data_IF_286024610676
#
_entry.id   IF_286024610676
#
_cell.length_a   1.000
_cell.length_b   1.000
_cell.length_c   1.000
_cell.angle_alpha   90.00
_cell.angle_beta   90.00
_cell.angle_gamma   90.00
#
_symmetry.space_group_name_H-M   'P 1'
#
loop_
_entity.id
_entity.type
_entity.pdbx_description
1 polymer ?
#
# COMPACT_ATOMS: atom_id res chain seq x y z
N UNK A 1 38.61 -10.29 -64.98
CA UNK A 1 37.83 -9.93 -63.43
C UNK A 1 36.60 -8.44 -63.24
N UNK A 2 36.34 -9.60 -62.10
CA UNK A 2 36.86 -10.42 -61.05
C UNK A 2 35.07 -11.34 -60.55
N UNK A 3 35.37 -12.77 -61.17
CA UNK A 3 35.08 -13.91 -60.49
C UNK A 3 34.72 -13.74 -59.23
N UNK A 4 35.42 -12.88 -57.92
CA UNK A 4 36.01 -12.91 -56.68
C UNK A 4 34.41 -11.80 -56.40
N UNK A 5 33.40 -11.25 -56.99
CA UNK A 5 32.98 -10.34 -56.10
C UNK A 5 31.37 -10.95 -56.18
N UNK A 6 31.54 -12.12 -57.03
CA UNK A 6 30.22 -13.26 -56.62
C UNK A 6 30.23 -14.44 -55.27
N UNK A 7 31.19 -14.71 -55.28
CA UNK A 7 31.62 -15.49 -54.28
C UNK A 7 31.80 -15.21 -53.07
N UNK A 8 31.91 -13.75 -52.69
CA UNK A 8 31.96 -13.09 -51.70
C UNK A 8 30.53 -12.85 -51.05
N UNK A 9 29.33 -12.21 -51.53
CA UNK A 9 28.24 -12.00 -51.58
C UNK A 9 27.72 -13.82 -51.22
N UNK A 10 28.03 -15.00 -51.11
CA UNK A 10 27.00 -16.08 -51.60
C UNK A 10 27.87 -16.70 -49.97
N UNK A 11 29.04 -16.44 -49.92
CA UNK A 11 29.43 -16.54 -48.39
C UNK A 11 28.84 -15.50 -47.70
N UNK A 12 28.55 -15.06 -47.74
CA UNK A 12 27.83 -14.22 -46.50
C UNK A 12 26.51 -14.67 -45.76
N UNK A 13 26.27 -15.62 -47.27
CA UNK A 13 24.63 -16.22 -47.35
C UNK A 13 24.41 -17.72 -46.30
N UNK A 14 25.87 -18.17 -46.48
CA UNK A 14 25.97 -19.81 -46.30
C UNK A 14 26.57 -19.32 -44.45
N UNK A 15 27.42 -18.96 -43.91
CA UNK A 15 27.78 -18.23 -42.50
C UNK A 15 26.23 -17.95 -41.94
N UNK A 16 25.13 -16.85 -42.21
CA UNK A 16 24.16 -16.97 -41.91
C UNK A 16 23.26 -18.24 -42.15
N UNK A 17 23.58 -19.16 -42.50
CA UNK A 17 22.46 -20.08 -43.27
C UNK A 17 22.81 -21.67 -42.24
N UNK A 18 24.49 -21.59 -41.86
CA UNK A 18 25.04 -22.40 -40.48
C UNK A 18 24.79 -22.29 -39.18
N UNK A 19 24.19 -21.20 -38.48
CA UNK A 19 23.68 -21.23 -37.41
C UNK A 19 22.27 -21.61 -37.19
N UNK A 20 21.55 -22.05 -37.81
CA UNK A 20 20.41 -22.88 -38.16
C UNK A 20 20.80 -24.53 -37.45
N UNK A 21 22.03 -25.06 -37.36
CA UNK A 21 22.17 -26.20 -37.67
C UNK A 21 22.68 -26.46 -35.87
N UNK A 22 22.48 -26.01 -35.00
CA UNK A 22 22.62 -25.83 -33.56
C UNK A 22 21.46 -27.11 -33.44
N UNK A 23 22.12 -27.96 -31.98
CA UNK A 23 21.36 -29.16 -31.55
C UNK A 23 19.77 -28.56 -30.71
N UNK A 24 19.01 -28.58 -31.04
CA UNK A 24 17.52 -28.71 -30.51
C UNK A 24 17.43 -29.13 -29.30
N UNK A 25 15.91 -28.85 -28.61
CA UNK A 25 15.34 -29.95 -27.60
C UNK A 25 14.44 -29.97 -28.51
N UNK A 26 13.90 -31.46 -28.34
CA UNK A 26 12.73 -31.86 -28.78
C UNK A 26 12.27 -32.07 -27.51
N UNK A 27 10.82 -31.72 -27.05
CA UNK A 27 10.18 -31.37 -25.91
C UNK A 27 8.90 -31.56 -25.94
N UNK A 28 8.74 -33.08 -27.41
CA UNK A 28 6.95 -33.37 -27.29
C UNK A 28 6.84 -34.40 -26.00
N UNK A 29 7.73 -34.92 -25.79
CA UNK A 29 7.38 -36.13 -24.30
C UNK A 29 8.89 -35.64 -23.79
N UNK A 30 8.86 -35.76 -22.06
CA UNK A 30 9.81 -35.90 -21.14
C UNK A 30 10.75 -36.88 -21.53
N UNK A 31 10.40 -38.32 -22.21
CA UNK A 31 12.00 -38.77 -22.69
C UNK A 31 12.44 -37.90 -23.79
N UNK A 32 12.31 -37.52 -24.62
CA UNK A 32 12.77 -37.42 -25.78
C UNK A 32 13.28 -36.03 -25.30
N UNK A 33 12.55 -35.47 -24.16
CA UNK A 33 13.28 -33.73 -24.28
C UNK A 33 14.98 -34.25 -23.00
N UNK A 34 14.93 -35.43 -22.25
CA UNK A 34 15.94 -35.43 -21.50
C UNK A 34 17.05 -36.56 -22.87
N UNK A 35 16.78 -37.05 -23.44
CA UNK A 35 17.44 -37.11 -24.46
C UNK A 35 18.14 -36.17 -25.43
N UNK A 36 17.14 -35.37 -25.69
CA UNK A 36 17.83 -34.00 -26.09
C UNK A 36 18.90 -33.08 -25.81
N UNK A 37 18.11 -32.91 -24.67
CA UNK A 37 18.84 -31.90 -23.09
C UNK A 37 20.28 -32.98 -22.87
N UNK A 38 20.51 -33.69 -23.39
CA UNK A 38 21.64 -34.72 -22.57
C UNK A 38 22.75 -34.24 -23.84
N UNK A 39 22.37 -34.13 -25.32
CA UNK A 39 23.04 -33.96 -26.21
C UNK A 39 23.41 -32.56 -25.79
N UNK A 40 22.50 -31.63 -26.31
CA UNK A 40 22.87 -30.45 -26.24
C UNK A 40 23.99 -29.87 -24.76
N UNK A 41 23.78 -30.44 -23.53
CA UNK A 41 24.73 -30.06 -22.52
C UNK A 41 25.92 -31.05 -22.44
N UNK A 42 26.24 -31.94 -23.59
CA UNK A 42 27.89 -32.44 -23.57
C UNK A 42 28.88 -31.40 -24.63
N UNK A 43 28.10 -30.59 -25.18
CA UNK A 43 28.46 -29.52 -25.80
C UNK A 43 28.73 -27.87 -25.38
N UNK A 44 28.49 -28.18 -23.86
CA UNK A 44 28.19 -26.80 -23.19
C UNK A 44 29.62 -27.06 -22.25
N UNK A 45 30.00 -25.43 -21.63
CA UNK A 45 30.52 -25.33 -20.81
C UNK A 45 30.34 -25.16 -19.70
N UNK A 46 30.81 -25.09 -18.06
CA UNK A 46 30.33 -25.30 -17.06
C UNK A 46 29.64 -24.06 -16.33
N UNK A 47 29.42 -23.01 -17.23
CA UNK A 47 28.53 -21.66 -16.82
C UNK A 47 27.65 -22.08 -18.29
N UNK A 48 28.05 -22.46 -19.37
CA UNK A 48 26.54 -22.26 -20.08
C UNK A 48 25.68 -23.05 -19.49
N UNK A 49 25.90 -24.64 -18.71
CA UNK A 49 25.30 -25.65 -17.96
C UNK A 49 24.79 -24.80 -17.30
N UNK A 50 25.01 -24.22 -16.22
CA UNK A 50 24.53 -23.31 -15.06
C UNK A 50 23.58 -22.52 -15.99
N UNK A 51 23.84 -21.58 -16.98
CA UNK A 51 22.61 -20.75 -17.50
C UNK A 51 21.44 -21.62 -17.80
N UNK A 52 21.86 -22.63 -18.54
CA UNK A 52 20.70 -23.57 -18.86
C UNK A 52 19.45 -24.17 -17.78
N UNK A 53 20.28 -24.59 -16.59
CA UNK A 53 19.81 -24.50 -15.53
C UNK A 53 18.72 -24.05 -14.68
N UNK A 54 19.27 -22.23 -14.91
CA UNK A 54 18.30 -21.49 -14.51
C UNK A 54 17.65 -20.57 -15.41
N UNK A 55 17.96 -20.96 -16.90
CA UNK A 55 16.85 -20.84 -17.46
C UNK A 55 15.50 -21.96 -18.04
N UNK A 56 15.82 -23.00 -17.47
CA UNK A 56 14.63 -24.25 -17.65
C UNK A 56 13.94 -23.75 -16.33
N UNK A 57 14.16 -23.51 -15.08
CA UNK A 57 14.04 -22.88 -13.85
C UNK A 57 12.49 -21.60 -14.09
N UNK A 58 13.75 -20.50 -14.51
CA UNK A 58 12.58 -19.62 -15.31
C UNK A 58 11.54 -20.02 -16.10
N UNK A 59 11.78 -20.80 -17.13
CA UNK A 59 10.27 -21.48 -17.68
C UNK A 59 9.52 -22.09 -17.13
N UNK A 60 9.92 -23.11 -15.97
CA UNK A 60 9.10 -23.84 -15.05
C UNK A 60 8.03 -22.91 -14.09
N UNK A 61 8.88 -21.82 -13.60
CA UNK A 61 7.79 -20.67 -13.05
C UNK A 61 6.77 -20.43 -13.82
N UNK A 62 7.54 -19.97 -15.11
CA UNK A 62 6.45 -19.41 -15.83
C UNK A 62 5.49 -19.74 -16.48
N UNK A 63 5.33 -21.50 -16.53
CA UNK A 63 4.32 -22.24 -16.93
C UNK A 63 3.51 -22.15 -16.05
N UNK A 64 3.76 -22.35 -14.15
CA UNK A 64 2.96 -22.02 -12.95
C UNK A 64 2.56 -20.98 -13.32
N UNK A 65 2.88 -19.61 -13.77
CA UNK A 65 2.38 -18.58 -13.46
C UNK A 65 1.52 -18.37 -14.78
N UNK A 66 1.75 -18.94 -16.14
CA UNK A 66 0.45 -18.74 -16.86
C UNK A 66 -0.25 -19.62 -16.65
N UNK A 67 -0.44 -20.69 -16.19
CA UNK A 67 -1.59 -21.97 -15.76
C UNK A 67 -2.89 -21.02 -14.78
N UNK A 68 -1.80 -20.41 -13.98
CA UNK A 68 -2.81 -19.68 -13.15
C UNK A 68 -3.62 -18.52 -13.15
N UNK A 69 -3.12 -17.75 -14.76
CA UNK A 69 -3.66 -16.52 -14.77
C UNK A 69 -4.64 -16.88 -15.70
N UNK A 70 -4.31 -17.84 -16.31
CA UNK A 70 -5.15 -17.94 -17.80
C UNK A 70 -5.48 -19.41 -17.34
N UNK A 71 -6.50 -20.22 -16.59
CA UNK A 71 -6.66 -21.09 -16.47
C UNK A 71 -7.77 -22.26 -17.53
N UNK A 72 -8.44 -21.21 -18.12
CA UNK A 72 -8.86 -22.14 -19.17
C UNK A 72 -7.95 -22.42 -20.59
N UNK A 73 -7.27 -21.92 -20.70
CA UNK A 73 -6.34 -21.93 -21.71
C UNK A 73 -5.14 -23.32 -21.72
N UNK A 74 -4.93 -23.33 -20.71
CA UNK A 74 -3.83 -24.80 -20.07
C UNK A 74 -5.41 -25.43 -19.56
N UNK A 75 -6.10 -25.35 -19.56
CA UNK A 75 -7.28 -26.86 -18.70
C UNK A 75 -6.31 -27.76 -18.87
N UNK A 76 -6.17 -28.95 -17.91
CA UNK A 76 -5.90 -30.66 -18.49
C UNK A 76 -4.38 -30.20 -18.78
N UNK A 77 -4.08 -29.18 -18.58
CA UNK A 77 -2.22 -29.81 -19.12
C UNK A 77 -1.63 -29.56 -17.82
N UNK A 78 -0.62 -30.16 -17.21
CA UNK A 78 0.58 -30.44 -16.17
C UNK A 78 1.34 -29.07 -16.52
N UNK A 79 2.26 -28.39 -15.56
CA UNK A 79 3.16 -27.37 -15.58
C UNK A 79 4.28 -27.97 -16.57
N UNK A 80 4.66 -29.25 -16.51
CA UNK A 80 5.51 -29.79 -17.29
C UNK A 80 5.05 -29.96 -18.56
N UNK A 81 4.24 -30.41 -19.31
CA UNK A 81 3.82 -30.21 -20.79
C UNK A 81 3.54 -28.96 -20.91
N UNK A 82 3.32 -27.56 -20.26
CA UNK A 82 3.67 -26.43 -20.66
C UNK A 82 4.97 -25.94 -20.78
N UNK A 83 5.31 -26.17 -19.89
CA UNK A 83 6.93 -25.69 -19.82
C UNK A 83 8.20 -26.33 -21.32
N UNK A 84 7.51 -27.78 -21.52
CA UNK A 84 8.04 -28.48 -22.46
C UNK A 84 7.64 -28.50 -23.85
N UNK A 85 6.68 -27.31 -24.37
CA UNK A 85 5.61 -26.78 -25.07
C UNK A 85 6.45 -25.58 -25.10
N UNK A 86 6.75 -24.50 -24.32
CA UNK A 86 7.61 -23.12 -24.52
C UNK A 86 9.44 -23.50 -25.20
N UNK A 87 9.41 -24.70 -25.43
CA UNK A 87 10.98 -25.15 -25.53
C UNK A 87 10.92 -25.76 -26.59
N UNK A 88 10.10 -26.32 -26.91
CA UNK A 88 10.21 -27.25 -28.59
C UNK A 88 10.43 -26.92 -29.27
N UNK A 89 11.94 -27.69 -29.81
CA UNK A 89 12.20 -27.22 -31.27
C UNK A 89 13.28 -25.51 -30.92
N UNK A 90 13.70 -25.40 -29.97
CA UNK A 90 14.66 -24.23 -29.52
C UNK A 90 16.07 -24.48 -29.48
N UNK A 91 17.01 -23.87 -29.70
CA UNK A 91 18.47 -24.17 -29.02
C UNK A 91 18.80 -23.82 -27.77
N UNK A 92 20.06 -24.22 -27.31
CA UNK A 92 20.49 -23.29 -25.84
C UNK A 92 20.15 -22.44 -25.81
N UNK A 93 21.04 -21.85 -27.06
CA UNK A 93 20.37 -20.06 -26.86
C UNK A 93 19.47 -19.55 -27.18
N UNK A 94 18.35 -19.65 -27.62
CA UNK A 94 17.38 -19.36 -27.56
C UNK A 94 16.12 -19.59 -26.67
N UNK A 95 16.51 -20.99 -26.23
CA UNK A 95 16.14 -20.71 -24.58
C UNK A 95 16.84 -20.34 -23.32
N UNK A 96 18.49 -19.65 -23.38
CA UNK A 96 19.10 -18.88 -22.43
C UNK A 96 17.89 -17.52 -22.63
N UNK A 97 17.74 -16.98 -24.20
CA UNK A 97 17.15 -15.69 -24.23
C UNK A 97 15.55 -15.70 -24.31
N UNK A 98 14.94 -16.70 -24.21
CA UNK A 98 13.55 -16.87 -23.71
C UNK A 98 13.52 -16.70 -22.16
N UNK A 99 14.26 -17.10 -21.36
CA UNK A 99 14.32 -16.89 -20.16
C UNK A 99 14.87 -15.44 -19.79
N UNK A 100 15.90 -15.00 -20.50
CA UNK A 100 16.13 -13.65 -19.91
C UNK A 100 14.75 -12.50 -20.70
N UNK A 101 14.21 -12.65 -21.34
CA UNK A 101 13.32 -12.05 -21.88
C UNK A 101 11.87 -11.81 -20.79
N UNK A 102 12.08 -13.63 -20.27
CA UNK A 102 10.67 -13.63 -19.19
C UNK A 102 10.95 -12.54 -17.91
N UNK A 103 12.03 -13.17 -17.48
CA UNK A 103 12.84 -12.13 -16.24
C UNK A 103 12.92 -10.70 -16.46
N UNK A 104 13.13 -10.48 -17.38
CA UNK A 104 13.18 -8.60 -18.29
C UNK A 104 11.39 -8.48 -18.21
N UNK A 105 10.76 -8.90 -18.89
CA UNK A 105 8.75 -8.75 -18.68
C UNK A 105 8.42 -8.39 -17.84
N UNK A 106 8.82 -9.73 -16.70
CA UNK A 106 8.41 -9.39 -15.08
C UNK A 106 8.90 -8.17 -14.35
N UNK A 107 10.39 -8.53 -14.38
CA UNK A 107 10.88 -7.26 -13.97
C UNK A 107 9.87 -5.66 -14.02
N UNK A 108 9.87 -5.80 -15.32
CA UNK A 108 9.05 -4.41 -15.84
C UNK A 108 7.08 -4.26 -15.72
N UNK A 109 6.83 -5.37 -15.72
CA UNK A 109 5.64 -5.78 -14.94
C UNK A 109 5.07 -5.33 -13.54
N UNK A 110 6.23 -5.77 -12.27
CA UNK A 110 6.33 -5.60 -11.23
C UNK A 110 6.80 -4.19 -11.04
N UNK A 111 7.54 -3.40 -12.09
CA UNK A 111 7.63 -2.10 -11.96
C UNK A 111 6.62 -0.96 -11.81
N UNK A 112 5.75 -1.66 -13.00
CA UNK A 112 4.53 -0.39 -13.51
C UNK A 112 3.04 -0.91 -12.59
N UNK A 113 3.56 -2.15 -11.93
CA UNK A 113 2.48 -2.36 -10.86
C UNK A 113 2.65 -1.31 -9.55
N UNK A 114 3.82 -1.92 -9.34
CA UNK A 114 4.47 -0.96 -7.50
C UNK A 114 4.58 0.11 -7.89
N UNK A 115 4.58 1.17 -9.36
CA UNK A 115 4.30 2.66 -9.62
C UNK A 115 2.79 2.98 -9.36
N UNK A 116 1.73 2.12 -10.02
CA UNK A 116 0.91 2.06 -9.95
C UNK A 116 0.57 1.90 -8.40
N UNK A 117 0.59 1.34 -7.93
CA UNK A 117 0.04 1.44 -5.74
C UNK A 117 0.52 2.79 -5.64
N UNK A 118 1.82 3.08 -5.79
CA UNK A 118 2.22 4.25 -5.29
C UNK A 118 1.39 5.52 -5.85
N UNK A 119 0.87 5.40 -7.45
CA UNK A 119 0.18 6.65 -7.11
C UNK A 119 -1.42 6.74 -6.88
N UNK A 120 -1.84 5.43 -6.74
CA UNK A 120 -3.12 5.38 -5.81
C UNK A 120 -2.96 5.61 -4.64
N UNK A 121 -1.80 5.38 -3.87
CA UNK A 121 -1.76 5.71 -2.39
C UNK A 121 -1.36 7.53 -2.24
N UNK A 122 -0.99 8.28 -3.14
CA UNK A 122 -0.90 9.59 -3.42
C UNK A 122 -1.89 10.31 -3.69
N UNK A 123 -2.82 9.76 -4.23
CA UNK A 123 -4.12 9.91 -4.50
C UNK A 123 -5.25 9.94 -3.49
N UNK A 124 -5.27 8.73 -2.47
CA UNK A 124 -5.74 8.26 -1.20
C UNK A 124 -5.06 9.59 -0.26
N UNK A 125 -3.72 9.68 -0.09
CA UNK A 125 -3.02 10.85 0.91
C UNK A 125 -3.73 12.13 0.27
N UNK A 126 -4.04 12.36 -0.64
CA UNK A 126 -4.90 13.93 -1.08
C UNK A 126 -6.44 13.77 -0.31
N UNK A 127 -6.70 12.88 -0.56
CA UNK A 127 -8.55 12.63 -0.40
C UNK A 127 -8.37 12.64 1.11
N UNK A 128 -7.82 12.00 1.72
CA UNK A 128 -7.34 12.07 3.58
C UNK A 128 -7.31 13.41 3.67
N UNK A 129 -6.07 14.20 3.27
CA UNK A 129 -5.94 15.82 4.04
C UNK A 129 -7.43 16.20 3.50
N UNK A 130 -8.14 16.41 2.31
CA UNK A 130 -8.93 17.09 2.00
C UNK A 130 -10.41 16.55 3.01
N UNK A 131 -10.79 15.61 3.09
CA UNK A 131 -11.49 14.99 4.25
C UNK A 131 -11.11 15.54 5.34
N UNK A 132 -9.94 15.56 5.96
CA UNK A 132 -9.72 16.42 7.20
C UNK A 132 -10.01 17.41 6.99
N UNK A 133 -9.70 18.42 6.01
CA UNK A 133 -9.85 19.54 6.28
C UNK A 133 -11.39 19.81 5.81
N UNK A 134 -12.36 19.58 5.51
CA UNK A 134 -13.88 19.62 5.09
C UNK A 134 -14.85 19.14 6.59
N UNK A 135 -13.77 18.11 7.29
CA UNK A 135 -14.18 17.69 8.78
C UNK A 135 -13.76 18.99 10.01
N UNK A 136 -12.83 19.74 9.62
CA UNK A 136 -12.43 20.51 10.42
C UNK A 136 -13.00 21.69 10.47
N UNK A 137 -14.37 21.88 10.86
CA UNK A 137 -15.11 22.65 11.07
C UNK A 137 -15.79 23.07 12.19
N UNK A 138 -15.01 22.74 13.45
CA UNK A 138 -15.36 23.10 14.62
C UNK A 138 -14.34 23.74 15.54
N UNK A 139 -14.60 25.30 16.28
CA UNK A 139 -13.59 25.48 16.88
C UNK A 139 -14.01 25.84 18.52
N UNK A 140 -13.23 25.77 19.95
CA UNK A 140 -13.52 25.94 20.54
C UNK A 140 -13.66 27.74 21.27
N UNK A 141 -14.55 27.69 21.62
CA UNK A 141 -15.13 29.25 21.97
C UNK A 141 -14.81 29.21 23.35
N UNK A 142 -15.09 28.59 24.59
CA UNK A 142 -15.37 28.66 25.88
C UNK A 142 -14.87 26.85 26.43
N UNK A 143 -14.27 26.78 27.48
CA UNK A 143 -13.85 26.26 28.71
C UNK A 143 -14.34 26.37 29.83
N UNK A 144 -14.99 25.97 30.52
CA UNK A 144 -15.53 26.30 31.95
C UNK A 144 -15.26 25.04 32.81
N UNK A 145 -14.58 24.89 33.94
CA UNK A 145 -14.99 24.06 34.87
C UNK A 145 -15.15 24.32 35.93
N UNK A 146 -16.54 23.90 36.15
CA UNK A 146 -17.67 23.66 37.05
C UNK A 146 -17.33 22.25 38.58
N UNK A 147 -17.63 22.46 39.41
CA UNK A 147 -17.46 21.22 40.05
C UNK A 147 -19.15 20.86 40.32
N UNK A 148 -19.04 19.43 39.87
CA UNK A 148 -20.19 18.77 39.56
C UNK A 148 -20.29 17.32 41.10
N UNK A 149 -21.84 17.42 41.80
CA UNK A 149 -21.93 16.25 42.14
C UNK A 149 -22.09 14.94 41.56
N UNK A 150 -21.08 13.75 41.89
CA UNK A 150 -21.47 12.65 40.92
C UNK A 150 -21.27 11.67 42.20
N UNK A 151 -22.55 10.71 42.34
CA UNK A 151 -22.41 9.11 42.95
C UNK A 151 -21.83 9.94 44.49
N UNK A 152 -22.20 11.30 45.13
CA UNK A 152 -22.03 11.52 46.17
C UNK A 152 -20.63 11.94 46.66
N UNK A 153 -19.63 12.13 45.17
CA UNK A 153 -18.42 12.48 45.57
C UNK A 153 -18.22 14.17 44.29
N UNK A 154 -17.70 14.89 44.91
CA UNK A 154 -17.50 16.73 44.23
C UNK A 154 -16.38 15.83 43.19
N UNK A 155 -17.06 16.34 42.07
CA UNK A 155 -15.94 15.74 40.57
C UNK A 155 -15.67 17.16 39.66
N UNK A 156 -14.33 17.69 39.14
CA UNK A 156 -14.50 18.53 37.96
C UNK A 156 -15.12 18.38 37.07
N UNK A 157 -16.34 19.19 36.60
CA UNK A 157 -16.64 18.99 35.75
C UNK A 157 -16.18 19.79 34.10
N UNK A 158 -15.74 19.47 32.96
CA UNK A 158 -15.29 20.40 31.66
C UNK A 158 -16.41 20.61 31.03
N UNK A 159 -16.94 22.05 30.83
CA UNK A 159 -18.13 22.64 30.25
C UNK A 159 -17.14 23.28 28.88
N UNK A 160 -17.61 22.78 28.00
CA UNK A 160 -16.98 22.77 26.20
C UNK A 160 -17.98 23.54 25.37
N UNK A 161 -17.49 24.80 24.95
CA UNK A 161 -18.68 25.45 24.25
C UNK A 161 -17.52 25.39 23.02
N UNK A 162 -18.51 25.39 21.40
CA UNK A 162 -17.62 25.36 20.19
C UNK A 162 -18.66 25.72 19.31
N UNK A 163 -17.86 26.59 18.46
CA UNK A 163 -18.87 27.30 17.12
C UNK A 163 -18.32 26.57 15.95
N UNK A 164 -19.30 25.91 14.77
CA UNK A 164 -19.63 25.64 14.11
C UNK A 164 -18.74 27.00 12.85
N UNK A 165 -17.81 26.07 12.49
CA UNK A 165 -16.81 27.54 11.75
C UNK A 165 -17.46 27.25 10.16
N UNK A 166 -17.96 26.09 9.48
CA UNK A 166 -17.64 25.98 8.14
C UNK A 166 -18.59 27.53 7.20
N UNK A 167 -18.03 27.38 6.01
CA UNK A 167 -18.74 28.68 5.40
C UNK A 167 -20.22 28.66 4.76
N UNK A 168 -20.94 27.50 4.87
CA UNK A 168 -22.25 27.15 4.40
C UNK A 168 -23.09 26.63 5.56
N UNK A 169 -23.94 27.16 5.58
CA UNK A 169 -25.01 25.95 5.84
C UNK A 169 -25.44 24.59 6.41
N UNK A 170 -24.59 23.84 7.42
CA UNK A 170 -24.81 22.46 7.00
C UNK A 170 -26.15 22.10 7.26
N UNK A 171 -26.69 21.69 6.53
CA UNK A 171 -28.02 21.05 6.33
C UNK A 171 -27.86 19.30 6.66
N UNK A 172 -28.25 18.29 7.38
CA UNK A 172 -27.99 16.94 7.83
C UNK A 172 -27.75 16.72 8.72
N UNK A 173 -26.33 15.60 9.29
CA UNK A 173 -25.91 15.29 10.61
C UNK A 173 -24.44 15.37 10.68
N UNK A 174 -24.14 15.47 11.85
CA UNK A 174 -22.43 15.44 12.05
C UNK A 174 -22.74 14.69 12.92
N UNK A 175 -21.62 13.95 13.39
CA UNK A 175 -20.92 13.05 14.18
C UNK A 175 -20.04 14.14 14.74
N UNK A 176 -20.15 14.76 15.77
CA UNK A 176 -19.02 15.15 16.67
C UNK A 176 -18.28 14.52 17.56
N UNK A 177 -16.62 14.09 17.97
CA UNK A 177 -16.36 13.29 18.77
C UNK A 177 -15.54 14.72 19.83
N UNK A 178 -15.24 14.15 21.42
CA UNK A 178 -14.89 15.06 22.50
C UNK A 178 -13.93 13.85 22.90
N UNK A 179 -12.67 14.31 22.96
CA UNK A 179 -11.56 13.78 23.64
C UNK A 179 -10.89 14.57 24.47
N UNK A 180 -10.59 13.83 25.59
CA UNK A 180 -9.54 14.37 27.10
C UNK A 180 -8.62 13.72 26.96
N UNK A 181 -7.18 14.66 27.14
CA UNK A 181 -5.97 13.54 26.20
C UNK A 181 -5.32 14.26 28.05
N UNK A 182 -4.48 12.97 28.82
CA UNK A 182 -3.25 13.52 29.41
C UNK A 182 -1.71 14.12 28.07
N UNK A 183 -1.18 15.24 28.37
CA UNK A 183 -0.43 15.88 27.76
C UNK A 183 0.98 15.03 27.74
N UNK A 184 1.27 14.51 29.46
CA UNK A 184 2.49 13.90 29.09
C UNK A 184 2.16 12.56 28.55
N UNK A 185 1.43 11.49 28.59
CA UNK A 185 1.30 10.27 27.98
C UNK A 185 0.58 10.17 26.77
N UNK A 186 -0.02 11.27 26.10
CA UNK A 186 -0.62 11.38 24.97
C UNK A 186 -2.04 10.50 25.29
N UNK A 187 -2.02 9.61 26.69
CA UNK A 187 -3.69 8.71 27.05
C UNK A 187 -4.76 9.21 26.80
N UNK A 188 -5.89 9.07 25.96
CA UNK A 188 -7.30 9.30 26.54
C UNK A 188 -7.62 9.37 27.78
N UNK A 189 -8.31 10.01 28.03
CA UNK A 189 -8.78 9.93 29.58
C UNK A 189 -10.40 9.94 29.91
N UNK A 190 -11.00 10.78 28.60
CA UNK A 190 -12.15 10.53 28.52
C UNK A 190 -12.66 10.61 27.12
N UNK A 191 -13.29 10.31 26.23
CA UNK A 191 -13.82 10.41 24.67
C UNK A 191 -15.46 10.04 24.83
N UNK A 192 -15.74 10.66 24.30
CA UNK A 192 -17.37 10.48 23.77
C UNK A 192 -17.78 10.90 22.18
N UNK A 193 -18.98 10.38 21.71
CA UNK A 193 -19.63 10.97 20.89
C UNK A 193 -21.08 11.50 20.98
N UNK A 194 -21.37 12.93 20.45
CA UNK A 194 -22.30 13.01 19.97
C UNK A 194 -22.93 13.38 18.51
N UNK A 195 -24.43 13.22 18.11
CA UNK A 195 -24.84 13.70 16.82
C UNK A 195 -25.52 14.42 16.98
N UNK A 196 -25.20 15.49 16.11
CA UNK A 196 -26.32 16.97 15.83
C UNK A 196 -26.93 16.55 14.55
N UNK A 197 -28.23 16.64 14.16
CA UNK A 197 -28.77 17.55 12.84
C UNK A 197 -29.49 15.90 12.36
N UNK A 198 -30.00 15.08 12.97
CA UNK A 198 -31.40 14.36 13.05
C UNK A 198 -32.58 15.29 12.87
N UNK A 199 -32.55 15.88 11.90
CA UNK A 199 -34.00 16.25 11.15
C UNK A 199 -33.99 17.54 10.70
N UNK A 200 -34.94 18.86 10.80
CA UNK A 200 -35.16 20.19 9.98
C UNK A 200 -33.70 21.17 10.55
N UNK A 201 -32.96 20.37 11.41
CA UNK A 201 -32.11 21.55 12.12
C UNK A 201 -30.90 21.91 11.24
N UNK A 202 -30.27 22.97 11.12
CA UNK A 202 -29.47 23.15 9.65
C UNK A 202 -28.37 23.67 10.93
N UNK A 203 -26.96 23.57 11.41
CA UNK A 203 -25.98 24.19 11.80
C UNK A 203 -25.67 25.62 10.87
N UNK A 204 -25.64 26.77 11.16
CA UNK A 204 -25.46 27.95 10.55
C UNK A 204 -23.73 28.27 11.04
N UNK A 205 -23.36 29.29 10.35
CA UNK A 205 -21.73 29.42 10.53
C UNK A 205 -21.97 30.32 12.14
N UNK A 206 -21.01 30.31 12.98
CA UNK A 206 -21.32 31.00 14.39
C UNK A 206 -22.17 30.11 15.18
N UNK A 207 -22.49 29.70 14.94
CA UNK A 207 -23.67 28.67 15.78
C UNK A 207 -22.71 27.38 17.05
N UNK A 208 -23.02 27.91 17.99
CA UNK A 208 -22.41 27.07 19.41
C UNK A 208 -23.11 26.06 19.31
N UNK A 209 -22.26 25.11 19.94
CA UNK A 209 -22.99 23.91 19.95
C UNK A 209 -22.24 23.97 21.96
N UNK A 210 -22.59 23.11 22.53
CA UNK A 210 -22.58 22.83 23.99
C UNK A 210 -22.04 21.07 24.26
N UNK A 211 -20.77 20.80 24.57
CA UNK A 211 -20.55 18.92 25.17
C UNK A 211 -20.15 19.33 26.70
N UNK A 212 -19.82 18.33 27.44
CA UNK A 212 -19.58 18.62 28.94
C UNK A 212 -18.48 16.90 28.98
N UNK A 213 -17.74 17.52 29.97
CA UNK A 213 -17.10 15.82 30.26
C UNK A 213 -16.71 15.88 31.94
N UNK A 214 -16.89 14.75 32.59
CA UNK A 214 -16.66 14.62 33.94
C UNK A 214 -14.99 14.02 34.20
N UNK A 215 -14.07 15.22 34.65
CA UNK A 215 -12.69 14.89 35.02
C UNK A 215 -12.21 13.97 36.06
N UNK A 216 -13.03 12.90 36.65
CA UNK A 216 -12.57 12.31 37.85
C UNK A 216 -11.78 11.44 37.56
N UNK A 217 -10.97 10.80 36.03
CA UNK A 217 -10.19 9.92 36.07
C UNK A 217 -8.95 11.51 36.06
N UNK A 218 -8.52 12.74 35.34
CA UNK A 218 -7.85 13.27 35.43
C UNK A 218 -7.41 13.77 36.88
N UNK A 219 -8.47 14.34 37.78
CA UNK A 219 -8.54 14.12 39.29
C UNK A 219 -7.85 12.98 39.89
N UNK A 220 -7.83 12.00 39.80
CA UNK A 220 -7.32 10.25 40.29
C UNK A 220 -6.34 10.04 39.64
N UNK A 221 -5.66 10.84 38.77
CA UNK A 221 -4.40 10.48 38.21
C UNK A 221 -3.24 11.52 38.62
N UNK A 222 -3.81 13.09 38.81
CA UNK A 222 -2.88 13.86 39.24
C UNK A 222 -3.87 14.80 40.49
N UNK A 223 -4.07 14.28 41.26
CA UNK A 223 -4.91 15.06 42.22
C UNK A 223 -4.03 16.61 42.79
N UNK A 224 -2.75 16.68 42.88
CA UNK A 224 -1.82 17.77 43.15
C UNK A 224 -2.56 18.88 42.55
N UNK A 225 -2.71 18.84 40.86
CA UNK A 225 -3.76 19.89 40.09
C UNK A 225 -4.60 20.80 40.74
N UNK A 226 -5.45 19.48 40.90
CA UNK A 226 -7.06 20.03 41.32
C UNK A 226 -7.16 20.32 43.18
N UNK A 227 -6.32 20.54 43.82
CA UNK A 227 -6.64 19.96 45.47
C UNK A 227 -7.17 21.43 46.04
N UNK A 228 -6.36 22.71 45.55
CA UNK A 228 -6.56 23.89 45.51
C UNK A 228 -7.64 24.83 44.58
N UNK A 229 -8.15 23.91 43.85
CA UNK A 229 -8.98 24.84 42.46
C UNK A 229 -10.32 25.52 43.21
N UNK A 230 -10.33 27.03 42.66
CA UNK A 230 -11.47 27.44 43.27
C UNK A 230 -12.40 27.75 42.07
N UNK A 231 -13.67 26.68 41.77
CA UNK A 231 -14.70 26.90 41.05
C UNK A 231 -15.38 28.11 40.86
N UNK A 232 -16.23 28.73 39.71
CA UNK A 232 -16.03 27.85 38.35
C UNK A 232 -14.35 28.74 38.11
N UNK A 233 -13.81 27.66 37.25
CA UNK A 233 -12.42 28.15 36.60
C UNK A 233 -13.35 28.76 35.17
N UNK A 234 -13.44 29.96 34.25
CA UNK A 234 -13.81 30.43 33.03
C UNK A 234 -12.51 30.36 32.55
N UNK A 235 -12.87 30.64 31.37
CA UNK A 235 -11.97 30.40 30.27
C UNK A 235 -10.47 29.32 30.60
N UNK A 236 -10.65 28.41 30.99
CA UNK A 236 -9.53 26.97 31.67
C UNK A 236 -9.35 26.97 30.50
N UNK A 237 -7.45 27.04 30.85
CA UNK A 237 -6.45 26.49 29.89
C UNK A 237 -5.95 25.29 31.09
N UNK A 238 -6.70 23.85 29.89
CA UNK A 238 -6.27 22.76 29.95
C UNK A 238 -5.11 22.26 30.79
N UNK A 239 -3.98 22.79 29.69
CA UNK A 239 -2.34 22.67 30.28
C UNK A 239 -2.43 22.84 31.41
N UNK A 240 -2.84 23.44 32.50
CA UNK A 240 -2.49 24.05 33.67
C UNK A 240 -3.30 22.75 34.64
N UNK A 241 -4.09 21.75 34.33
CA UNK A 241 -4.75 20.85 34.52
C UNK A 241 -3.52 18.93 33.76
N UNK A 242 -2.62 20.01 33.19
CA UNK A 242 -2.18 18.64 32.13
C UNK A 242 -3.27 18.09 31.28
N UNK A 243 -4.08 18.71 30.81
CA UNK A 243 -4.87 18.02 29.84
C UNK A 243 -4.76 18.79 28.52
N UNK A 244 -5.11 18.07 27.57
CA UNK A 244 -5.60 18.57 26.12
C UNK A 244 -7.00 17.90 25.91
N UNK A 245 -7.43 18.67 24.99
CA UNK A 245 -8.82 18.92 24.50
C UNK A 245 -8.86 18.83 22.87
N UNK A 246 -9.24 17.68 22.55
CA UNK A 246 -9.61 17.57 20.89
C UNK A 246 -11.41 17.38 20.86
N UNK A 247 -11.45 18.40 20.16
CA UNK A 247 -13.58 18.73 18.97
C UNK A 247 -13.01 18.69 18.14
N UNK A 248 -13.43 17.40 17.66
CA UNK A 248 -13.51 17.28 15.80
C UNK A 248 -14.90 16.45 15.48
N UNK A 249 -15.48 16.92 14.06
CA UNK A 249 -16.29 16.09 13.61
C UNK A 249 -15.52 14.50 13.07
N UNK A 250 -16.11 13.54 13.38
CA UNK A 250 -15.83 12.76 12.68
C UNK A 250 -16.27 12.36 11.51
N UNK A 251 -18.01 12.35 11.44
CA UNK A 251 -18.58 12.58 9.98
C UNK A 251 -19.50 13.31 9.80
N UNK A 252 -19.45 13.62 8.85
CA UNK A 252 -20.37 14.50 7.71
C UNK A 252 -21.77 13.97 6.96
N UNK A 253 -22.70 13.82 7.16
CA UNK A 253 -24.07 13.35 6.41
C UNK A 253 -24.26 14.36 5.94
N UNK A 254 -24.58 14.90 4.42
CA UNK A 254 -25.71 15.91 3.47
C UNK A 254 -26.06 15.16 2.50
N UNK A 255 -27.38 15.52 2.24
CA UNK A 255 -28.16 14.46 1.20
C UNK A 255 -27.78 13.50 0.79
N UNK A 256 -27.56 12.38 2.00
CA UNK A 256 -27.57 10.74 1.73
C UNK A 256 -25.97 10.54 1.84
N UNK A 257 -25.28 11.42 1.39
CA UNK A 257 -23.99 11.23 1.16
C UNK A 257 -23.25 11.90 2.85
N UNK A 258 -22.19 10.82 2.78
CA UNK A 258 -21.40 11.03 4.23
C UNK A 258 -19.87 10.91 4.02
N UNK A 259 -19.14 11.68 4.19
CA UNK A 259 -17.65 12.31 4.40
C UNK A 259 -17.37 11.86 6.05
N UNK A 260 -16.75 10.85 6.44
CA UNK A 260 -16.19 10.50 7.57
C UNK A 260 -14.75 10.64 7.51
N UNK A 261 -14.48 10.33 8.82
CA UNK A 261 -12.58 10.13 8.91
C UNK A 261 -12.12 8.86 8.45
N UNK A 262 -11.07 8.66 7.52
CA UNK A 262 -10.38 7.52 7.44
C UNK A 262 -9.87 6.81 8.46
N UNK A 263 -10.19 5.36 8.46
CA UNK A 263 -9.56 4.71 9.02
C UNK A 263 -7.65 4.72 9.64
N UNK A 264 -7.45 5.04 8.61
CA UNK A 264 -5.98 5.21 8.85
C UNK A 264 -5.40 6.88 8.47
N UNK A 265 -3.93 6.89 9.04
CA UNK A 265 -3.62 8.25 8.96
C UNK A 265 -2.96 8.86 7.85
N UNK A 266 -2.60 9.82 7.74
CA UNK A 266 -1.68 9.95 6.67
C UNK A 266 -0.03 9.45 6.35
N UNK A 267 0.21 9.28 8.24
CA UNK A 267 1.59 8.75 8.33
C UNK A 267 1.30 7.05 7.99
N UNK A 268 0.44 6.69 8.65
CA UNK A 268 0.10 5.16 7.76
C UNK A 268 0.66 5.55 6.05
N UNK A 269 -0.47 6.18 5.20
CA UNK A 269 0.16 5.75 4.05
C UNK A 269 1.51 6.39 3.66
N UNK A 270 1.76 7.31 3.92
CA UNK A 270 3.21 7.88 4.06
C UNK A 270 4.64 6.79 4.17
N UNK A 271 4.15 5.96 4.99
CA UNK A 271 5.02 4.79 5.37
C UNK A 271 4.72 3.55 4.55
N UNK A 272 3.44 3.72 4.22
CA UNK A 272 3.79 2.74 2.69
C UNK A 272 4.47 3.00 1.66
N UNK A 273 3.92 4.10 1.30
CA UNK A 273 4.35 4.86 0.23
C UNK A 273 6.20 4.97 0.07
N UNK A 274 6.67 4.78 1.59
CA UNK A 274 8.47 5.02 1.24
C UNK A 274 8.70 3.78 1.08
N UNK A 275 7.55 2.69 1.68
CA UNK A 275 8.08 1.32 1.23
C UNK A 275 8.49 1.05 -0.18
N UNK A 276 7.06 1.30 -0.62
CA UNK A 276 6.93 0.58 -1.85
C UNK A 276 7.83 1.74 -2.83
N UNK A 277 8.27 2.67 -2.59
CA UNK A 277 9.48 3.76 -3.13
C UNK A 277 10.79 2.75 -3.06
N UNK A 278 11.16 2.27 -1.58
CA UNK A 278 12.42 1.69 -1.51
C UNK A 278 12.67 0.01 -2.58
N UNK A 279 10.82 -0.71 -2.59
CA UNK A 279 10.53 -1.97 -3.25
C UNK A 279 10.78 -1.42 -5.29
N UNK A 280 10.25 -0.11 -5.54
CA UNK A 280 10.50 0.28 -6.55
C UNK A 280 12.12 0.21 -7.08
N UNK A 281 12.43 1.41 -6.44
CA UNK A 281 13.78 1.37 -6.50
C UNK A 281 14.98 0.28 -6.83
N UNK A 282 14.58 -0.89 -5.91
CA UNK A 282 15.02 -2.28 -5.77
C UNK A 282 15.18 -2.97 -7.19
N UNK A 283 13.56 -3.14 -7.37
CA UNK A 283 13.23 -3.64 -8.85
C UNK A 283 13.95 -2.89 -10.31
N UNK A 284 14.30 -1.22 -9.76
CA UNK A 284 15.09 -0.90 -11.03
C UNK A 284 16.06 -0.83 -11.14
N UNK A 285 16.73 -1.61 -10.33
CA UNK A 285 18.85 -1.48 -10.25
C UNK A 285 18.70 -3.36 -10.54
N UNK A 286 17.50 -3.81 -10.60
CA UNK A 286 17.70 -5.23 -10.90
C UNK A 286 17.57 -5.08 -12.53
N UNK A 287 18.42 -5.85 -13.28
CA UNK A 287 18.64 -6.01 -14.74
C UNK A 287 17.50 -7.19 -15.45
N UNK A 288 16.70 -7.71 -14.41
CA UNK A 288 16.27 -9.14 -14.77
C UNK A 288 16.99 -10.36 -15.37
N UNK A 289 18.03 -10.67 -15.04
CA UNK A 289 18.99 -11.37 -15.83
C UNK A 289 18.82 -12.74 -15.68
N UNK A 290 19.62 -13.80 -15.88
CA UNK A 290 19.96 -14.76 -15.03
C UNK A 290 21.30 -14.95 -14.23
N UNK A 291 22.07 -13.95 -14.57
CA UNK A 291 23.05 -14.16 -14.02
C UNK A 291 22.94 -13.57 -12.51
N UNK A 292 21.73 -12.57 -11.95
CA UNK A 292 21.26 -12.26 -10.86
C UNK A 292 20.24 -13.59 -10.16
N UNK A 293 19.99 -14.68 -10.77
CA UNK A 293 19.33 -15.63 -10.10
C UNK A 293 20.88 -16.44 -9.68
N UNK A 294 20.27 -16.75 -8.09
CA UNK A 294 21.40 -17.80 -7.47
C UNK A 294 20.68 -19.39 -7.50
N UNK A 295 21.45 -20.64 -8.09
CA UNK A 295 20.83 -21.49 -7.88
C UNK A 295 21.02 -21.81 -6.24
N UNK A 296 20.42 -21.97 -5.74
CA UNK A 296 20.36 -22.32 -4.18
C UNK A 296 20.01 -24.01 -4.50
N UNK A 297 21.48 -24.72 -4.73
CA UNK A 297 21.47 -26.45 -4.56
C UNK A 297 22.47 -26.67 -3.44
N UNK A 298 21.99 -27.38 -2.05
CA UNK A 298 23.21 -28.25 -1.95
C UNK A 298 22.20 -29.50 -1.21
#
# INVERSE_FOLDING_TARGET
>A
MNKLSVAIVFCAFIVAALTGCGEKFNAKSEKEFEVSKTKIVKNLNAEEKNNLEKALRVIALESMRLKWNEPEKYKGKSFDKISLEMIDGLSYSSVVNLAEDLLQAHNKKEIAKVSGEIDTLEIQKKELVVNKQKLDIFKIKNLTITEDEFFGEKVPKLEIEYVYTGKQPLTGSVDVNVEVREISTKKVISAHMSRDGDGNNTLKPGDSLNDNDMLREAKANHPEKWKNVKYPVTNAKLADFGLELNVYASSITTNGKTIALPKYSVEDVDAEIKKKKAELKELQETKGTLDELELTNK
#
